data_IF_538583032724
#
_entry.id   IF_538583032724
#
_cell.length_a   1.000
_cell.length_b   1.000
_cell.length_c   1.000
_cell.angle_alpha   90.00
_cell.angle_beta   90.00
_cell.angle_gamma   90.00
#
_symmetry.space_group_name_H-M   'P 1'
#
loop_
_entity.id
_entity.type
_entity.pdbx_description
1 polymer ?
#
# COMPACT_ATOMS: atom_id res chain seq x y z
N UNK A 1 -0.81 -15.37 -3.03
CA UNK A 1 0.13 -15.09 -1.74
C UNK A 1 1.68 -16.22 -2.08
N UNK A 2 2.83 -15.07 -1.86
CA UNK A 2 3.83 -16.27 -2.16
C UNK A 2 4.71 -16.50 -1.39
N UNK A 3 5.33 -17.65 -0.84
CA UNK A 3 5.93 -18.03 0.46
C UNK A 3 7.13 -18.37 -0.04
N UNK A 4 8.45 -18.03 0.83
CA UNK A 4 9.85 -18.82 0.51
C UNK A 4 10.38 -18.82 1.85
N UNK A 5 10.64 -20.48 2.01
CA UNK A 5 11.54 -20.88 3.78
C UNK A 5 10.68 -20.09 4.69
N UNK A 6 9.18 -20.21 4.53
CA UNK A 6 8.15 -19.93 5.56
C UNK A 6 7.97 -18.69 6.10
N UNK A 7 8.67 -17.90 5.03
CA UNK A 7 8.16 -16.06 5.02
C UNK A 7 7.83 -15.92 3.61
N UNK A 8 6.98 -14.23 3.86
CA UNK A 8 5.82 -13.88 2.98
C UNK A 8 6.92 -12.97 2.08
N UNK A 9 7.62 -13.41 0.56
CA UNK A 9 7.97 -12.71 0.16
C UNK A 9 6.81 -11.75 -1.09
N UNK A 10 5.85 -11.96 -1.42
CA UNK A 10 4.60 -11.26 -1.92
C UNK A 10 3.36 -11.61 -1.52
N UNK A 11 2.84 -10.56 -1.70
CA UNK A 11 1.20 -10.41 -1.43
C UNK A 11 0.30 -9.55 -2.32
N UNK A 12 -0.58 -10.21 -2.97
CA UNK A 12 -1.49 -9.60 -3.88
C UNK A 12 -2.71 -9.78 -3.85
N UNK A 13 -3.56 -8.82 -4.09
CA UNK A 13 -5.02 -8.73 -3.99
C UNK A 13 -5.48 -8.39 -5.15
N UNK A 14 -6.92 -8.53 -5.53
CA UNK A 14 -7.51 -7.90 -6.68
C UNK A 14 -8.52 -6.60 -5.93
N UNK A 15 -9.11 -7.07 -4.36
CA UNK A 15 -9.71 -6.40 -3.77
C UNK A 15 -9.63 -4.78 -3.66
N UNK A 16 -10.01 -4.11 -3.84
CA UNK A 16 -9.95 -2.13 -3.70
C UNK A 16 -9.75 -2.07 -2.37
N UNK A 17 -10.39 -2.80 -1.22
CA UNK A 17 -9.61 -2.61 -0.01
C UNK A 17 -8.50 -2.98 0.32
N UNK A 18 -7.55 -4.06 0.00
CA UNK A 18 -6.43 -4.37 0.08
C UNK A 18 -5.13 -3.28 -1.04
N UNK A 19 -6.09 -2.18 -1.83
CA UNK A 19 -5.01 -1.25 -1.87
C UNK A 19 -3.98 -0.63 -1.00
N UNK A 20 -2.72 -0.47 -1.23
CA UNK A 20 -2.12 0.49 -0.19
C UNK A 20 -2.76 1.93 -0.20
N UNK A 21 -2.59 2.55 -1.03
CA UNK A 21 -3.51 3.99 -1.40
C UNK A 21 -4.84 3.83 -0.37
N UNK A 22 -5.83 2.55 -0.46
CA UNK A 22 -7.18 2.82 0.32
C UNK A 22 -6.65 2.64 1.92
N UNK A 23 -5.86 1.70 1.68
CA UNK A 23 -5.26 1.86 3.58
C UNK A 23 -5.07 2.92 4.00
N UNK A 24 -3.90 3.53 3.43
CA UNK A 24 -3.19 4.40 4.28
C UNK A 24 -4.46 5.95 4.28
N UNK A 25 -5.67 5.62 3.30
CA UNK A 25 -6.55 6.91 3.68
C UNK A 25 -7.28 6.77 4.57
N UNK A 26 -7.60 5.32 4.64
CA UNK A 26 -8.58 4.56 6.02
C UNK A 26 -8.20 5.14 7.11
N UNK A 27 -6.36 4.85 7.35
CA UNK A 27 -5.75 4.96 8.49
C UNK A 27 -5.56 6.24 8.72
N UNK A 28 -6.04 7.10 7.84
CA UNK A 28 -5.83 8.81 8.24
C UNK A 28 -4.48 9.37 7.90
N UNK A 29 -3.73 8.11 7.57
CA UNK A 29 -2.01 8.67 7.19
C UNK A 29 -1.92 9.16 5.92
N UNK A 30 -3.17 9.32 4.84
CA UNK A 30 -2.71 10.53 4.05
C UNK A 30 -4.53 10.89 4.12
N UNK A 31 -4.71 12.17 2.63
CA UNK A 31 -5.66 12.33 2.71
C UNK A 31 -6.42 11.87 1.67
N UNK A 32 -7.74 12.18 0.69
CA UNK A 32 -8.55 11.81 -0.26
C UNK A 32 -7.49 12.27 -1.33
N UNK A 33 -6.99 13.75 -1.28
CA UNK A 33 -6.57 14.75 -2.23
C UNK A 33 -4.98 14.43 -2.44
N UNK A 34 -4.59 14.50 -1.64
CA UNK A 34 -2.83 13.35 -1.59
C UNK A 34 -3.17 12.40 -1.94
N UNK A 35 -3.88 11.09 -2.20
CA UNK A 35 -4.19 9.78 -2.71
C UNK A 35 -4.66 10.81 -4.31
N UNK A 36 -5.32 11.13 -4.92
CA UNK A 36 -5.62 11.46 -5.99
C UNK A 36 -4.45 11.98 -6.94
N UNK A 37 -4.28 13.18 -6.29
CA UNK A 37 -2.86 13.71 -6.46
C UNK A 37 -2.05 12.96 -6.76
N UNK A 38 -1.21 11.74 -5.76
CA UNK A 38 -0.56 10.66 -6.16
C UNK A 38 -0.73 9.89 -7.63
N UNK A 39 -2.29 9.61 -7.36
CA UNK A 39 -2.71 8.58 -8.52
C UNK A 39 -2.59 9.38 -9.60
N UNK A 40 -2.84 10.56 -10.36
CA UNK A 40 -2.75 11.45 -11.24
C UNK A 40 -0.97 11.50 -11.45
N UNK A 41 -0.31 11.46 -10.76
CA UNK A 41 1.55 11.38 -10.65
C UNK A 41 1.78 10.02 -10.86
N UNK A 42 1.12 8.88 -10.99
CA UNK A 42 1.56 7.16 -10.98
C UNK A 42 2.39 7.30 -12.86
N UNK A 43 3.29 7.50 -13.38
CA UNK A 43 3.66 7.63 -14.44
C UNK A 43 4.78 6.50 -14.44
N UNK A 44 5.21 6.13 -15.93
CA UNK A 44 6.71 5.06 -16.05
C UNK A 44 6.50 3.99 -14.55
N UNK A 45 5.35 3.20 -14.32
CA UNK A 45 5.31 2.05 -13.39
C UNK A 45 6.15 2.69 -11.88
N UNK A 46 6.32 3.63 -11.42
CA UNK A 46 6.34 3.66 -10.13
C UNK A 46 5.29 3.39 -9.83
N UNK A 47 5.23 2.77 -7.96
CA UNK A 47 3.89 2.58 -7.34
C UNK A 47 3.54 3.90 -6.52
N UNK A 48 2.44 4.04 -6.39
CA UNK A 48 1.66 4.65 -5.61
C UNK A 48 2.55 5.15 -4.10
N UNK A 49 2.81 4.21 -3.41
CA UNK A 49 3.49 4.25 -2.51
C UNK A 49 4.92 4.99 -1.94
N UNK A 50 5.01 4.89 -3.66
CA UNK A 50 6.25 5.58 -3.65
C UNK A 50 6.23 7.43 -4.28
N UNK A 51 5.10 7.45 -5.22
CA UNK A 51 4.98 9.05 -5.08
C UNK A 51 4.51 9.72 -4.04
N UNK A 52 3.27 8.70 -3.23
CA UNK A 52 3.23 9.33 -1.88
C UNK A 52 4.40 9.78 -0.89
N UNK A 53 5.73 9.24 -0.90
CA UNK A 53 6.79 9.57 -0.34
C UNK A 53 7.66 10.67 -0.88
N UNK A 54 7.72 10.85 -2.48
CA UNK A 54 8.24 11.76 -3.24
C UNK A 54 7.34 12.76 -2.82
N UNK A 55 6.07 13.61 -2.88
CA UNK A 55 5.14 14.22 -2.48
C UNK A 55 5.44 14.82 -1.45
N UNK A 56 6.02 14.10 -0.22
CA UNK A 56 6.10 14.57 0.55
C UNK A 56 4.85 14.30 1.97
N UNK A 57 3.79 13.32 1.04
CA UNK A 57 2.18 12.86 1.66
C UNK A 57 2.36 11.88 2.68
N UNK A 58 3.25 11.07 2.82
CA UNK A 58 4.03 10.04 3.19
C UNK A 58 5.01 10.02 3.82
N UNK A 59 5.67 9.89 5.18
CA UNK A 59 6.96 9.42 5.59
C UNK A 59 7.41 8.25 4.98
N UNK A 60 8.45 8.12 4.69
CA UNK A 60 9.55 6.93 3.82
C UNK A 60 9.00 5.74 5.38
N UNK A 61 9.22 5.94 6.45
CA UNK A 61 9.07 4.68 7.52
C UNK A 61 7.58 4.60 7.48
N UNK A 62 6.58 5.17 7.24
CA UNK A 62 5.00 5.06 7.59
C UNK A 62 4.69 4.23 6.13
N UNK A 63 5.69 4.29 5.26
CA UNK A 63 5.59 3.49 3.95
C UNK A 63 5.66 1.71 3.98
N UNK A 64 6.92 1.84 4.86
CA UNK A 64 7.09 0.41 5.04
C UNK A 64 6.28 -0.20 6.15
N UNK A 65 5.71 0.14 6.99
CA UNK A 65 4.91 -0.38 7.97
C UNK A 65 3.31 -0.37 7.34
N UNK A 66 2.61 0.44 6.20
CA UNK A 66 1.51 0.31 5.50
C UNK A 66 1.94 -0.83 4.56
N UNK A 67 3.07 -1.45 3.44
CA UNK A 67 3.05 -2.56 3.18
C UNK A 67 2.82 -3.64 3.58
N UNK A 68 3.61 -3.47 5.04
CA UNK A 68 3.59 -4.90 5.61
C UNK A 68 2.44 -5.14 6.21
N UNK A 69 1.07 -3.95 7.12
CA UNK A 69 -0.01 -4.10 6.90
C UNK A 69 -0.97 -4.73 5.85
N UNK A 70 -0.55 -4.66 4.67
CA UNK A 70 -1.39 -4.35 3.52
C UNK A 70 -0.97 -5.93 3.57
N UNK A 71 0.11 -6.55 3.32
CA UNK A 71 0.38 -7.57 3.12
C UNK A 71 -0.36 -8.93 4.57
N UNK A 72 -0.42 -8.33 5.55
CA UNK A 72 -1.01 -8.88 6.31
C UNK A 72 -2.28 -9.18 6.31
N UNK A 73 -3.14 -7.84 6.05
CA UNK A 73 -4.40 -8.17 6.08
C UNK A 73 -4.86 -8.98 4.58
N UNK A 74 -3.92 -9.13 3.58
CA UNK A 74 -4.08 -10.00 2.29
C UNK A 74 -4.02 -11.51 2.63
N UNK A 75 -3.29 -11.53 3.50
CA UNK A 75 -2.83 -13.13 3.93
C UNK A 75 -4.00 -13.32 4.67
N UNK A 76 -4.82 -13.10 6.26
CA UNK A 76 -5.64 -13.05 6.87
C UNK A 76 -6.73 -13.05 6.25
N UNK A 77 -6.71 -12.13 4.87
CA UNK A 77 -8.52 -12.37 4.30
C UNK A 77 -8.24 -13.77 3.55
N UNK A 78 -7.28 -14.55 3.62
CA UNK A 78 -7.27 -15.91 2.91
C UNK A 78 -8.01 -17.31 4.05
N UNK A 79 -8.13 -16.57 4.98
CA UNK A 79 -8.39 -17.86 5.95
C UNK A 79 -9.92 -17.48 6.54
N UNK A 80 -10.51 -16.18 6.16
CA UNK A 80 -11.84 -15.64 6.20
C UNK A 80 -13.06 -16.63 5.16
#
# INVERSE_FOLDING_TARGET
>A
VYIREGHIVFAASNQPDDRLGELLLRQGRITLAQLEQSVERMHGGKRIGSVLVEDGALPSEQLVDGVLLQVKRIVLDLFE
#
